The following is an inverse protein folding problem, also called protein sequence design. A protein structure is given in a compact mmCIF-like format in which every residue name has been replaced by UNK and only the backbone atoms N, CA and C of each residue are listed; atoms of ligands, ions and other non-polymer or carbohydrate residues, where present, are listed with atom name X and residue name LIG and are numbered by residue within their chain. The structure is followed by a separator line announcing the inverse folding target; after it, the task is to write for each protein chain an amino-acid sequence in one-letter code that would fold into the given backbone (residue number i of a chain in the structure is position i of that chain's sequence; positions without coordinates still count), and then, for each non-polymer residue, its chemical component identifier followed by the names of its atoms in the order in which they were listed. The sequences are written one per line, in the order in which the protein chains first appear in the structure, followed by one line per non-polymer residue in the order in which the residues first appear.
data_IF_097824783142
#
_entry.id   IF_097824783142
#
_cell.length_a   1.000
_cell.length_b   1.000
_cell.length_c   1.000
_cell.angle_alpha   90.00
_cell.angle_beta   90.00
_cell.angle_gamma   90.00
#
_symmetry.space_group_name_H-M   'P 1'
#
loop_
_entity.id
_entity.type
_entity.pdbx_description
1 polymer ?
#
# COMPACT_ATOMS: atom_id res chain seq x y z
N UNK A 1 36.63 13.59 -18.81
CA UNK A 1 36.47 12.81 -17.76
C UNK A 1 37.56 11.41 -18.43
N UNK A 2 38.81 11.21 -17.67
CA UNK A 2 39.79 10.41 -17.90
C UNK A 2 39.21 9.18 -17.70
N UNK A 3 39.57 7.85 -17.96
CA UNK A 3 38.83 6.49 -18.39
C UNK A 3 39.28 6.07 -17.09
N UNK A 4 40.00 6.37 -16.09
CA UNK A 4 40.12 5.73 -14.60
C UNK A 4 39.72 6.29 -13.94
N UNK A 5 38.77 7.66 -14.21
CA UNK A 5 37.90 8.03 -13.44
C UNK A 5 36.84 7.97 -13.57
N UNK A 6 36.25 7.24 -14.80
CA UNK A 6 34.72 6.13 -15.61
C UNK A 6 34.83 4.85 -14.63
N UNK A 7 36.18 4.55 -14.53
CA UNK A 7 36.22 2.70 -13.89
C UNK A 7 36.00 3.09 -12.55
N UNK A 8 36.71 4.07 -11.96
CA UNK A 8 36.40 4.37 -10.60
C UNK A 8 34.78 4.77 -10.08
N UNK A 9 34.50 5.49 -10.53
CA UNK A 9 32.77 5.79 -10.50
C UNK A 9 32.10 4.62 -11.05
N UNK A 10 32.40 3.77 -11.71
CA UNK A 10 31.66 2.59 -12.34
C UNK A 10 31.08 1.68 -10.49
N UNK A 11 32.60 1.45 -10.11
CA UNK A 11 33.14 0.26 -8.99
C UNK A 11 31.80 1.01 -7.78
N UNK A 12 31.86 2.34 -7.61
CA UNK A 12 31.03 3.03 -6.47
C UNK A 12 29.68 2.83 -6.78
N UNK A 13 29.32 3.23 -8.03
CA UNK A 13 27.45 3.00 -8.46
C UNK A 13 27.59 1.34 -8.44
N UNK A 14 28.15 0.18 -8.43
CA UNK A 14 28.15 -1.25 -8.07
C UNK A 14 27.79 -1.62 -6.94
N UNK A 15 28.58 -0.80 -6.20
CA UNK A 15 28.37 -0.82 -4.88
C UNK A 15 27.47 -0.58 -4.02
N UNK A 16 27.09 0.62 -4.56
CA UNK A 16 26.32 1.72 -3.90
C UNK A 16 24.58 0.30 -4.39
N UNK A 17 24.39 0.01 -5.21
CA UNK A 17 23.10 -0.36 -6.26
C UNK A 17 22.64 -1.51 -5.31
N UNK A 18 23.47 -2.61 -5.09
CA UNK A 18 23.00 -3.18 -4.08
C UNK A 18 22.36 -2.89 -2.53
N UNK A 19 22.57 -1.98 -2.04
CA UNK A 19 22.16 -0.61 -0.75
C UNK A 19 20.85 -0.53 -1.39
N UNK A 20 20.60 -0.30 -1.84
CA UNK A 20 19.34 0.81 -2.27
C UNK A 20 18.58 -0.38 -3.01
N UNK A 21 18.78 -1.37 -3.88
CA UNK A 21 17.72 -2.56 -3.71
C UNK A 21 17.24 -3.24 -2.67
N UNK A 22 18.03 -3.42 -1.70
CA UNK A 22 17.69 -3.94 -0.46
C UNK A 22 16.83 -3.50 -0.13
N UNK A 23 17.00 -2.01 0.08
CA UNK A 23 16.50 -0.33 0.91
C UNK A 23 15.11 -0.72 0.55
N UNK A 24 14.74 0.03 -1.06
CA UNK A 24 13.41 -0.72 -1.05
C UNK A 24 12.94 -1.78 -1.53
N UNK A 25 13.27 -3.11 -1.21
CA UNK A 25 12.55 -4.50 -0.88
C UNK A 25 12.09 -4.05 0.51
N UNK A 26 13.12 -3.59 1.53
CA UNK A 26 12.75 -3.84 2.90
C UNK A 26 11.77 -3.22 2.83
N UNK A 27 11.37 -1.55 2.54
CA UNK A 27 10.45 -0.59 2.54
C UNK A 27 8.93 -1.03 1.84
N UNK A 28 9.07 -1.64 0.69
CA UNK A 28 8.08 -2.58 0.05
C UNK A 28 7.55 -3.74 0.75
N UNK A 29 8.30 -4.53 1.87
CA UNK A 29 8.23 -5.96 2.36
C UNK A 29 7.35 -5.13 3.60
N UNK A 30 7.67 -4.32 4.45
CA UNK A 30 7.24 -3.45 5.89
C UNK A 30 5.94 -2.95 4.89
N UNK A 31 5.87 -2.02 3.86
CA UNK A 31 4.23 -1.56 3.46
C UNK A 31 3.23 -2.15 3.50
N UNK A 32 3.55 -3.58 2.78
CA UNK A 32 2.83 -5.26 2.42
C UNK A 32 2.56 -5.81 3.46
N UNK A 33 3.41 -5.77 5.06
CA UNK A 33 3.10 -6.26 5.76
C UNK A 33 1.77 -5.28 6.64
N UNK A 34 2.19 -3.71 6.73
CA UNK A 34 0.98 -3.15 7.30
C UNK A 34 -0.48 -3.28 6.53
N UNK A 35 -0.47 -3.30 5.55
CA UNK A 35 -1.83 -4.09 4.32
C UNK A 35 -1.72 -5.01 4.74
N UNK A 36 -1.19 -6.06 5.14
CA UNK A 36 -1.85 -7.27 5.20
C UNK A 36 -2.87 -7.65 6.75
N UNK A 37 -1.71 -6.47 7.51
CA UNK A 37 -2.84 -6.61 9.05
C UNK A 37 -4.16 -5.99 8.86
N UNK A 38 -4.23 -4.60 7.88
CA UNK A 38 -5.61 -3.96 8.27
C UNK A 38 -6.22 -4.78 6.93
N UNK A 39 -6.22 -5.41 6.05
CA UNK A 39 -6.71 -5.86 5.42
C UNK A 39 -7.35 -7.13 6.03
N UNK A 40 -6.32 -8.05 7.20
CA UNK A 40 -7.38 -8.90 8.40
C UNK A 40 -7.93 -8.48 9.10
N UNK A 41 -7.73 -7.46 9.97
CA UNK A 41 -8.61 -6.49 10.36
C UNK A 41 -10.08 -6.23 10.22
N UNK A 42 -9.60 -5.82 8.94
CA UNK A 42 -11.17 -4.96 8.50
C UNK A 42 -11.92 -6.49 8.09
N UNK A 43 -11.47 -7.24 7.73
CA UNK A 43 -11.93 -8.55 7.42
C UNK A 43 -12.77 -9.46 8.84
N UNK A 44 -12.07 -9.58 10.00
CA UNK A 44 -12.58 -10.26 11.06
C UNK A 44 -13.11 -9.08 11.76
N UNK A 45 -13.50 -7.76 11.55
CA UNK A 45 -14.60 -6.89 11.98
C UNK A 45 -15.78 -6.75 11.34
N UNK A 46 -15.86 -7.38 10.04
CA UNK A 46 -16.70 -6.46 9.34
C UNK A 46 -17.29 -7.98 8.33
N UNK A 47 -17.74 -8.77 8.81
CA UNK A 47 -18.40 -10.29 8.43
C UNK A 47 -19.10 -10.15 6.91
N UNK A 48 -19.30 -9.02 6.90
CA UNK A 48 -20.26 -8.83 5.21
C UNK A 48 -19.02 -8.62 4.40
N UNK A 49 -18.32 -7.92 5.07
CA UNK A 49 -17.48 -8.36 3.39
C UNK A 49 -16.60 -9.47 3.05
N UNK A 50 -17.34 -9.63 1.71
CA UNK A 50 -16.58 -10.81 0.89
C UNK A 50 -14.76 -11.06 0.75
N UNK A 51 -15.01 -10.04 0.09
CA UNK A 51 -13.59 -9.80 -0.56
C UNK A 51 -12.70 -8.23 -0.31
N UNK A 52 -11.70 -8.27 -0.84
CA UNK A 52 -10.83 -6.82 -0.84
C UNK A 52 -9.69 -6.88 -1.63
N UNK A 53 -10.64 -5.62 -2.73
CA UNK A 53 -10.00 -5.90 -4.12
C UNK A 53 -8.75 -5.06 -4.07
N UNK A 54 -8.56 -4.08 -3.22
CA UNK A 54 -7.34 -3.17 -3.31
C UNK A 54 -7.19 -2.03 -1.92
N UNK A 55 -6.08 -1.89 -1.74
CA UNK A 55 -5.89 -0.94 -0.58
C UNK A 55 -5.11 0.25 -0.76
N UNK A 56 -5.18 1.76 -0.19
CA UNK A 56 -3.98 2.18 -0.57
C UNK A 56 -3.75 3.15 0.82
N UNK A 57 -3.21 3.82 1.23
CA UNK A 57 -2.75 4.85 2.33
C UNK A 57 -3.10 6.22 1.99
N UNK A 58 -3.83 6.51 2.46
CA UNK A 58 -4.35 8.29 2.36
C UNK A 58 -3.39 9.09 3.55
N UNK A 59 -2.46 10.02 2.90
CA UNK A 59 -1.50 10.95 3.56
C UNK A 59 -0.38 11.01 2.92
N UNK A 60 0.23 12.22 3.25
CA UNK A 60 1.86 12.62 2.32
C UNK A 60 2.97 12.02 3.58
N UNK A 61 4.09 12.47 2.89
CA UNK A 61 5.28 12.61 3.69
C UNK A 61 5.06 13.35 5.19
N UNK A 62 4.21 14.32 5.06
CA UNK A 62 4.34 15.45 6.26
C UNK A 62 2.89 15.07 7.05
N UNK A 63 1.72 14.41 6.47
CA UNK A 63 0.80 13.87 7.46
C UNK A 63 1.27 12.36 8.05
N UNK A 64 1.66 12.60 9.22
CA UNK A 64 2.12 11.30 9.91
C UNK A 64 0.59 10.59 9.84
N UNK A 65 0.73 9.50 9.25
CA UNK A 65 -0.04 8.68 8.69
C UNK A 65 -1.04 8.09 9.47
N UNK A 66 -2.63 8.18 9.25
CA UNK A 66 -3.98 8.30 10.33
C UNK A 66 -4.49 6.70 9.10
N UNK A 67 -4.96 6.94 8.09
CA UNK A 67 -6.05 6.39 7.02
C UNK A 67 -5.93 5.67 6.05
N UNK A 68 -6.22 4.46 6.13
CA UNK A 68 -6.32 3.59 5.21
C UNK A 68 -7.98 3.96 4.24
N UNK A 69 -7.26 3.59 2.90
CA UNK A 69 -9.01 3.35 1.66
C UNK A 69 -8.80 2.06 1.17
N UNK A 70 -9.62 1.55 1.42
CA UNK A 70 -10.03 0.04 0.88
C UNK A 70 -11.39 -0.14 -0.39
N UNK A 71 -10.93 -0.91 -1.53
CA UNK A 71 -11.97 -1.20 -2.41
C UNK A 71 -12.41 -2.43 -1.84
N UNK A 72 -13.89 -2.53 -1.16
CA UNK A 72 -14.12 -4.09 -0.68
C UNK A 72 -15.24 -4.40 -1.23
N UNK A 73 -15.85 -5.95 -1.66
CA UNK A 73 -16.86 -6.11 -1.94
C UNK A 73 -17.50 -6.87 -1.27
N UNK A 74 -18.99 -6.74 -0.56
CA UNK A 74 -19.90 -6.53 0.22
C UNK A 74 -21.04 -7.88 -0.51
N UNK A 75 -21.08 -9.15 -0.61
CA UNK A 75 -22.04 -9.82 -1.62
C UNK A 75 -21.26 -9.98 -2.62
N UNK A 76 -22.45 -10.18 -3.13
CA UNK A 76 -22.11 -11.05 -5.05
C UNK A 76 -21.50 -9.74 -5.84
N UNK A 77 -21.84 -8.71 -6.01
CA UNK A 77 -21.91 -7.62 -6.78
C UNK A 77 -21.60 -6.27 -6.34
N UNK A 78 -21.36 -5.67 -5.23
CA UNK A 78 -21.68 -4.63 -5.13
C UNK A 78 -19.85 -4.46 -4.24
N UNK A 79 -19.46 -3.34 -4.73
CA UNK A 79 -18.00 -2.55 -4.69
C UNK A 79 -18.46 -1.44 -3.40
N UNK A 80 -17.36 -1.15 -2.45
CA UNK A 80 -17.83 0.01 -1.79
C UNK A 80 -16.03 0.22 -1.79
N UNK A 81 -15.97 1.75 -1.65
CA UNK A 81 -14.94 2.25 -0.85
C UNK A 81 -14.97 2.68 0.08
N UNK A 82 -13.98 1.70 1.56
CA UNK A 82 -14.13 2.29 2.85
C UNK A 82 -13.11 3.00 3.53
N UNK A 83 -13.05 3.67 4.28
CA UNK A 83 -11.76 4.03 4.97
C UNK A 83 -11.75 3.68 6.90
N UNK A 84 -10.73 3.43 7.06
CA UNK A 84 -10.43 2.97 8.22
C UNK A 84 -8.86 3.18 9.02
N UNK A 85 -8.77 3.31 10.15
CA UNK A 85 -7.54 4.13 10.65
C UNK A 85 -6.72 2.74 10.78
N UNK A 86 -7.02 1.29 10.41
CA UNK A 86 -5.96 0.26 9.99
C UNK A 86 -6.37 -0.51 11.75
N UNK A 87 -7.18 -0.53 12.46
CA UNK A 87 -8.27 -1.18 13.34
C UNK A 87 -9.18 -1.88 12.80
N UNK A 88 -9.04 -1.78 11.71
CA UNK A 88 -10.47 -2.75 10.98
C UNK A 88 -12.30 -1.77 11.32
N UNK A 89 -11.82 -0.76 12.49
CA UNK A 89 -13.25 -0.28 12.17
C UNK A 89 -13.34 1.03 11.29
N UNK A 90 -14.78 0.93 10.54
CA UNK A 90 -15.05 1.71 8.96
C UNK A 90 -15.07 2.90 9.24
N UNK A 91 -14.18 4.23 8.78
CA UNK A 91 -14.55 5.37 9.27
C UNK A 91 -15.99 6.27 8.60
N UNK A 92 -15.96 5.46 7.07
CA UNK A 92 -16.70 6.13 6.20
C UNK A 92 -17.14 4.67 4.76
N UNK A 93 -18.09 5.04 4.50
CA UNK A 93 -18.18 3.99 3.19
C UNK A 93 -18.78 4.51 2.49
N UNK A 94 -18.55 4.67 0.78
CA UNK A 94 -19.26 4.96 -0.35
C UNK A 94 -19.43 3.63 -1.13
N UNK A 95 -20.37 3.54 -1.82
CA UNK A 95 -20.92 2.95 -3.01
C UNK A 95 -20.20 2.98 -4.46
N UNK A 96 -18.97 2.56 -4.62
CA UNK A 96 -18.51 2.39 -5.85
C UNK A 96 -18.95 2.68 -7.49
N UNK A 97 -19.97 3.82 -7.73
CA UNK A 97 -20.81 3.56 -8.87
C UNK A 97 -19.72 3.25 -10.60
N UNK A 98 -20.15 1.94 -10.76
CA UNK A 98 -19.34 2.13 -11.89
C UNK A 98 -20.08 3.23 -12.75
N UNK A 99 -19.65 4.03 -13.69
CA UNK A 99 -19.41 5.17 -14.19
C UNK A 99 -19.63 4.40 -15.84
N UNK A 100 -20.11 3.54 -16.22
CA UNK A 100 -20.17 2.86 -17.29
C UNK A 100 -21.61 1.90 -17.37
N UNK A 101 -22.84 2.64 -17.24
CA UNK A 101 -23.60 2.29 -17.99
C UNK A 101 -24.55 2.44 -19.05
#
# INVERSE_FOLDING_TARGET
MNLLNKKVFLKVILMISPFLIVGYLCITLFVNYKFYNVKKAVLEHNPEITSIESIAQLGGWEEFFLEYVLVVKKGTDTKYRIWTYGDGEITGEEIVKNKFS
#
